data_IF_041333444937
#
_entry.id   IF_041333444937
#
_cell.length_a   1.000
_cell.length_b   1.000
_cell.length_c   1.000
_cell.angle_alpha   90.00
_cell.angle_beta   90.00
_cell.angle_gamma   90.00
#
_symmetry.space_group_name_H-M   'P 1'
#
loop_
_entity.id
_entity.type
_entity.pdbx_description
1 polymer ?
#
# COMPACT_ATOMS: atom_id res chain seq x y z
N UNK A 1 28.28 -15.46 -8.83
CA UNK A 1 27.70 -15.50 -7.39
C UNK A 1 26.35 -15.76 -7.77
N UNK A 2 25.59 -14.78 -8.56
CA UNK A 2 23.96 -14.55 -8.64
C UNK A 2 23.08 -15.53 -9.54
N UNK A 3 23.81 -16.99 -10.15
CA UNK A 3 23.32 -17.95 -10.87
C UNK A 3 22.69 -18.50 -9.76
N UNK A 4 23.46 -19.02 -8.46
CA UNK A 4 22.96 -20.07 -7.06
C UNK A 4 22.15 -19.92 -6.46
N UNK A 5 21.80 -18.46 -6.37
CA UNK A 5 19.88 -18.52 -5.84
C UNK A 5 19.08 -18.40 -6.31
N UNK A 6 19.34 -18.34 -7.52
CA UNK A 6 18.04 -18.70 -8.44
C UNK A 6 17.70 -20.08 -8.27
N UNK A 7 18.38 -20.88 -8.65
CA UNK A 7 18.31 -22.15 -8.11
C UNK A 7 17.99 -22.62 -6.96
N UNK A 8 18.69 -22.11 -6.19
CA UNK A 8 17.97 -22.47 -4.88
C UNK A 8 16.32 -21.83 -3.99
N UNK A 9 16.06 -21.00 -4.90
CA UNK A 9 14.59 -20.71 -4.78
C UNK A 9 13.58 -21.56 -5.41
N UNK A 10 13.98 -21.89 -6.97
CA UNK A 10 13.26 -22.98 -7.84
C UNK A 10 13.15 -24.23 -7.07
N UNK A 11 14.52 -24.58 -5.90
CA UNK A 11 14.35 -25.59 -5.45
C UNK A 11 13.78 -25.96 -4.53
N UNK A 12 13.62 -24.90 -3.65
CA UNK A 12 12.64 -24.66 -2.83
C UNK A 12 11.25 -24.52 -2.35
N UNK A 13 10.88 -24.00 -4.11
CA UNK A 13 9.35 -24.56 -4.56
C UNK A 13 9.32 -25.82 -5.50
N UNK A 14 9.85 -26.35 -5.96
CA UNK A 14 9.66 -27.71 -6.58
C UNK A 14 9.73 -29.07 -5.40
N UNK A 15 9.93 -28.69 -3.91
CA UNK A 15 10.28 -29.73 -2.27
C UNK A 15 8.89 -29.68 -1.94
N UNK A 16 7.96 -29.04 -2.36
CA UNK A 16 6.75 -28.77 -1.28
C UNK A 16 5.37 -29.39 -1.67
N UNK A 17 5.73 -30.18 -2.79
CA UNK A 17 4.32 -31.38 -3.21
C UNK A 17 4.50 -32.46 -2.31
N UNK A 18 4.04 -32.08 -1.10
CA UNK A 18 3.54 -33.06 0.12
C UNK A 18 2.27 -33.15 -0.15
N UNK A 19 1.58 -34.55 -0.99
CA UNK A 19 -0.03 -34.91 -0.40
C UNK A 19 -0.44 -34.48 0.31
N UNK A 20 -0.71 -32.90 0.65
CA UNK A 20 -1.90 -32.30 1.69
C UNK A 20 -3.33 -32.80 0.86
N UNK A 21 -4.14 -33.97 1.84
CA UNK A 21 -5.60 -33.71 1.70
C UNK A 21 -6.03 -32.19 1.90
N UNK A 22 -6.01 -31.88 0.75
CA UNK A 22 -6.94 -30.31 0.55
C UNK A 22 -8.12 -30.50 1.46
N UNK A 23 -8.10 -29.54 2.85
CA UNK A 23 -8.83 -29.47 4.22
C UNK A 23 -9.30 -27.65 3.99
N UNK A 24 -8.83 -27.19 2.83
CA UNK A 24 -9.25 -25.49 2.53
C UNK A 24 -9.57 -25.28 1.06
N UNK A 25 -10.66 -24.52 0.81
CA UNK A 25 -10.35 -24.35 -0.57
C UNK A 25 -9.98 -23.27 -0.91
N UNK A 26 -8.99 -22.15 -0.15
CA UNK A 26 -8.54 -21.10 -0.36
C UNK A 26 -6.82 -21.95 -0.78
N UNK A 27 -6.49 -23.20 -0.69
CA UNK A 27 -5.30 -23.37 -1.78
C UNK A 27 -5.41 -23.37 -3.33
N UNK A 28 -4.10 -22.88 -3.22
CA UNK A 28 -3.98 -22.86 -5.13
C UNK A 28 -4.05 -21.20 -5.49
N UNK A 29 -4.13 -20.74 -6.64
CA UNK A 29 -3.61 -19.46 -7.51
C UNK A 29 -5.11 -19.03 -7.00
N UNK A 30 -4.80 -17.72 -7.05
CA UNK A 30 -6.29 -16.40 -6.72
C UNK A 30 -5.76 -15.41 -7.61
N UNK A 31 -6.99 -14.47 -7.89
CA UNK A 31 -7.11 -13.15 -8.13
C UNK A 31 -8.36 -12.86 -7.58
N UNK A 32 -8.40 -11.47 -7.45
CA UNK A 32 -9.46 -10.73 -6.50
C UNK A 32 -9.67 -9.09 -7.60
N UNK A 33 -10.57 -8.44 -6.97
CA UNK A 33 -10.95 -7.28 -7.56
C UNK A 33 -11.69 -6.23 -6.31
N UNK A 34 -11.29 -5.44 -6.05
CA UNK A 34 -11.72 -4.92 -4.36
C UNK A 34 -12.08 -3.27 -4.60
N UNK A 35 -13.08 -2.74 -4.26
CA UNK A 35 -13.68 -1.97 -4.11
C UNK A 35 -13.60 -1.33 -2.80
N UNK A 36 -13.08 0.15 -2.20
CA UNK A 36 -12.72 0.18 -1.03
C UNK A 36 -12.41 2.00 -0.66
N UNK A 37 -12.42 2.49 0.49
CA UNK A 37 -12.04 3.58 0.99
C UNK A 37 -10.81 3.90 1.86
N UNK A 38 -10.14 4.58 1.28
CA UNK A 38 -8.66 5.00 2.16
C UNK A 38 -8.22 6.10 2.45
N UNK A 39 -7.72 6.53 3.78
CA UNK A 39 -7.49 7.93 4.49
C UNK A 39 -6.19 7.59 4.05
N UNK A 40 -5.79 8.81 3.41
CA UNK A 40 -4.09 9.32 3.23
C UNK A 40 -3.69 10.00 4.17
N UNK A 41 -2.65 10.17 5.80
CA UNK A 41 -2.64 11.31 6.03
C UNK A 41 -0.84 12.01 6.00
N UNK A 42 -0.70 12.66 5.71
CA UNK A 42 0.45 13.07 5.35
C UNK A 42 0.84 14.16 7.02
N UNK A 43 2.05 13.75 7.39
CA UNK A 43 2.52 14.14 8.44
C UNK A 43 4.49 15.18 7.57
N UNK A 44 3.75 16.26 8.25
CA UNK A 44 4.95 17.39 7.91
C UNK A 44 6.12 17.51 8.77
N UNK A 45 7.33 17.27 8.82
CA UNK A 45 8.37 17.93 9.94
C UNK A 45 8.94 19.37 9.31
N UNK A 46 8.57 20.70 10.16
CA UNK A 46 9.19 21.93 9.91
C UNK A 46 10.45 21.70 9.13
N UNK A 47 11.42 22.53 8.81
CA UNK A 47 12.67 22.66 8.15
C UNK A 47 12.95 24.20 7.77
N UNK A 48 13.62 24.20 7.36
CA UNK A 48 14.70 25.49 7.55
C UNK A 48 14.77 25.27 5.67
N UNK A 49 14.25 26.59 4.71
CA UNK A 49 14.51 27.28 3.87
C UNK A 49 16.23 27.09 2.90
N UNK A 50 16.84 26.74 2.37
CA UNK A 50 17.98 26.75 1.95
C UNK A 50 18.70 27.10 0.80
N UNK A 51 17.61 27.74 -0.09
CA UNK A 51 17.64 28.55 -1.22
C UNK A 51 16.99 29.84 -1.80
N UNK A 52 17.42 30.41 -2.50
CA UNK A 52 16.41 31.68 -2.75
C UNK A 52 16.43 32.48 -1.35
N UNK A 53 15.51 33.70 -1.95
CA UNK A 53 15.10 34.60 -1.55
C UNK A 53 15.12 34.55 0.25
N UNK A 54 14.51 33.66 0.43
CA UNK A 54 13.87 32.73 2.05
C UNK A 54 15.13 32.19 2.65
N UNK A 55 16.12 31.85 2.21
CA UNK A 55 17.23 31.37 2.61
C UNK A 55 17.33 32.01 4.39
N UNK A 56 17.20 30.54 4.75
CA UNK A 56 17.39 30.37 6.48
C UNK A 56 16.58 30.66 7.39
N UNK A 57 15.26 30.34 6.42
CA UNK A 57 13.87 31.51 7.54
C UNK A 57 13.22 29.68 7.86
N UNK A 58 12.62 29.54 8.98
CA UNK A 58 12.15 28.30 8.97
C UNK A 58 10.73 28.47 8.71
N UNK A 59 10.11 27.12 8.41
CA UNK A 59 8.76 27.21 7.80
C UNK A 59 8.35 25.68 8.51
N UNK A 60 6.76 25.68 8.63
CA UNK A 60 5.93 24.42 8.46
C UNK A 60 4.81 24.64 7.66
N UNK A 61 4.87 22.54 7.51
CA UNK A 61 3.88 22.74 6.30
C UNK A 61 2.34 22.00 7.18
N UNK A 62 1.05 21.72 6.45
CA UNK A 62 0.00 21.05 6.81
C UNK A 62 -0.60 20.38 6.27
N UNK A 63 -0.62 19.50 5.60
CA UNK A 63 -2.12 19.34 5.02
C UNK A 63 -3.10 18.39 5.45
N UNK A 64 -4.35 18.83 4.90
CA UNK A 64 -5.25 17.85 5.22
C UNK A 64 -5.24 16.76 4.96
N UNK A 65 -5.89 15.55 5.23
CA UNK A 65 -6.26 14.53 5.14
C UNK A 65 -6.90 14.30 3.90
N UNK A 66 -6.34 13.25 2.63
CA UNK A 66 -6.75 12.67 1.42
C UNK A 66 -7.84 11.87 1.97
N UNK A 67 -8.71 11.83 1.31
CA UNK A 67 -10.43 11.26 1.31
C UNK A 67 -10.10 10.66 0.05
N UNK A 68 -9.70 9.06 -0.35
CA UNK A 68 -10.00 8.59 -1.68
C UNK A 68 -11.45 7.37 -1.67
N UNK A 69 -12.04 6.83 -2.78
CA UNK A 69 -12.01 5.92 -3.21
C UNK A 69 -11.25 4.91 -3.52
N UNK A 70 -10.94 3.84 -3.35
CA UNK A 70 -9.70 2.69 -4.33
C UNK A 70 -10.57 1.62 -5.00
N UNK A 71 -9.92 1.49 -5.98
CA UNK A 71 -10.23 0.33 -6.64
C UNK A 71 -8.65 -0.03 -6.81
N UNK A 72 -8.68 -1.86 -6.39
CA UNK A 72 -7.27 -2.99 -6.01
C UNK A 72 -8.04 -3.80 -7.43
N UNK A 73 -6.94 -4.49 -8.07
CA UNK A 73 -6.83 -5.48 -8.20
C UNK A 73 -5.30 -6.55 -7.84
N UNK A 74 -5.50 -7.56 -7.46
CA UNK A 74 -4.41 -8.07 -6.81
C UNK A 74 -4.49 -9.86 -7.56
N UNK A 75 -3.20 -10.90 -7.36
CA UNK A 75 -3.22 -12.34 -7.34
C UNK A 75 -2.04 -12.02 -6.51
N UNK A 76 -2.01 -14.06 -6.58
CA UNK A 76 -1.16 -14.62 -6.10
C UNK A 76 -1.39 -16.13 -5.77
N UNK A 77 -0.68 -16.97 -4.85
CA UNK A 77 -0.69 -18.44 -4.57
C UNK A 77 -0.79 -18.60 -3.25
N UNK A 78 -1.70 -19.20 -2.39
CA UNK A 78 -1.87 -19.77 -1.19
C UNK A 78 -1.46 -21.38 -0.96
N UNK A 79 -0.96 -21.47 -0.33
CA UNK A 79 0.23 -22.90 0.34
C UNK A 79 -0.86 -23.33 1.68
N UNK A 80 -1.09 -24.51 1.34
CA UNK A 80 -1.39 -25.10 2.64
C UNK A 80 -0.65 -25.71 3.79
N UNK A 81 0.10 -24.87 4.34
CA UNK A 81 1.22 -25.30 5.40
C UNK A 81 0.86 -26.87 6.17
N UNK A 82 -0.49 -26.85 6.77
CA UNK A 82 -0.85 -27.26 8.06
C UNK A 82 -2.18 -27.69 7.60
N UNK A 83 -3.10 -28.35 7.85
CA UNK A 83 -5.22 -28.35 8.08
C UNK A 83 -5.26 -26.98 8.59
N UNK A 84 -4.61 -26.19 9.78
CA UNK A 84 -5.09 -25.27 10.16
C UNK A 84 -3.98 -23.68 10.15
N UNK A 85 -3.45 -23.97 8.81
CA UNK A 85 -2.16 -22.78 8.40
C UNK A 85 -2.02 -22.73 6.81
N UNK A 86 -2.43 -21.88 6.47
CA UNK A 86 -2.45 -21.41 5.10
C UNK A 86 -1.31 -20.10 4.85
N UNK A 87 -0.28 -20.15 4.09
CA UNK A 87 0.41 -19.24 3.72
C UNK A 87 0.09 -18.80 2.62
N UNK A 88 -0.59 -17.46 2.16
CA UNK A 88 -0.32 -16.58 0.81
C UNK A 88 0.46 -16.12 0.44
N UNK A 89 1.18 -15.88 -0.76
CA UNK A 89 1.97 -15.22 -1.47
C UNK A 89 0.86 -14.01 -2.29
N UNK A 90 1.12 -12.48 -2.29
CA UNK A 90 0.30 -12.13 -3.25
C UNK A 90 0.91 -10.98 -4.19
N UNK A 91 0.68 -10.04 -4.99
CA UNK A 91 0.80 -8.71 -5.02
C UNK A 91 -0.89 -7.86 -5.48
N UNK A 92 -0.32 -6.84 -5.55
CA UNK A 92 -1.61 -5.99 -5.28
C UNK A 92 -1.28 -4.82 -5.83
N UNK A 93 -2.08 -3.86 -7.15
CA UNK A 93 -1.89 -2.78 -7.24
C UNK A 93 -3.60 -2.25 -7.40
N UNK A 94 -2.84 -1.02 -7.04
CA UNK A 94 -4.31 -0.02 -7.00
C UNK A 94 -4.45 0.58 -8.56
N UNK A 95 -5.65 0.64 -9.19
CA UNK A 95 -6.32 1.10 -10.45
C UNK A 95 -6.37 2.90 -10.26
N UNK A 96 -6.99 2.94 -9.07
CA UNK A 96 -7.35 4.21 -8.95
C UNK A 96 -6.27 5.69 -8.10
N UNK A 97 -6.22 6.78 -8.92
CA UNK A 97 -5.07 7.62 -7.73
C UNK A 97 -5.76 8.35 -6.26
N UNK A 98 -5.05 8.80 -5.59
CA UNK A 98 -5.86 9.54 -4.87
C UNK A 98 -5.24 10.94 -4.28
N UNK A 99 -5.94 11.74 -4.21
CA UNK A 99 -6.07 12.88 -4.44
C UNK A 99 -5.94 13.63 -3.33
N UNK A 100 -4.98 14.63 -2.74
CA UNK A 100 -5.05 15.46 -1.54
C UNK A 100 -6.47 17.00 -1.85
N UNK A 101 -6.42 16.99 -0.96
CA UNK A 101 -7.00 18.70 -1.07
C UNK A 101 -5.51 19.76 -0.59
N UNK A 102 -5.86 20.71 -1.38
CA UNK A 102 -4.45 22.31 -1.19
C UNK A 102 -3.62 21.86 0.57
N UNK A 103 -2.56 22.05 0.01
CA UNK A 103 -1.62 22.04 1.37
C UNK A 103 -0.89 23.46 1.50
N UNK A 104 -1.02 23.83 3.00
CA UNK A 104 -0.73 25.24 3.68
C UNK A 104 0.62 25.55 4.25
N UNK A 105 1.60 25.82 3.31
CA UNK A 105 3.02 26.58 3.48
C UNK A 105 3.09 27.40 4.64
N UNK A 106 3.29 27.55 6.14
CA UNK A 106 3.47 28.91 6.52
C UNK A 106 5.16 29.24 6.86
N UNK A 107 5.47 30.04 6.82
CA UNK A 107 6.80 30.43 6.90
C UNK A 107 6.92 31.66 7.89
N UNK A 108 7.78 31.96 8.94
CA UNK A 108 7.82 33.32 9.66
C UNK A 108 9.51 33.55 10.02
N UNK A 109 10.11 34.98 9.49
CA UNK A 109 11.36 34.69 9.99
C UNK A 109 11.87 36.68 8.96
N UNK A 110 13.06 36.80 9.44
CA UNK A 110 13.74 37.89 9.11
C UNK A 110 14.64 37.29 7.65
N UNK A 111 14.75 37.56 6.25
CA UNK A 111 15.77 37.69 5.46
C UNK A 111 16.02 38.61 5.14
N UNK A 112 17.29 39.06 5.06
CA UNK A 112 18.41 39.59 4.49
C UNK A 112 18.25 41.08 4.99
N UNK A 113 18.10 41.23 6.24
CA UNK A 113 17.26 42.81 6.98
C UNK A 113 16.15 43.40 6.94
N UNK A 114 14.90 42.19 6.20
CA UNK A 114 13.62 42.74 6.04
C UNK A 114 12.94 41.72 6.85
N UNK A 115 12.05 42.41 7.40
CA UNK A 115 11.20 41.82 7.95
C UNK A 115 10.08 40.74 7.41
N UNK A 116 9.95 39.92 7.41
CA UNK A 116 8.84 39.11 7.06
C UNK A 116 7.72 38.80 7.57
N UNK A 117 6.46 39.54 7.26
CA UNK A 117 5.67 39.92 7.99
C UNK A 117 5.14 37.84 7.87
N UNK A 118 4.56 37.14 8.88
CA UNK A 118 3.93 35.70 8.66
C UNK A 118 3.37 35.97 8.05
N UNK A 119 3.66 35.25 6.37
CA UNK A 119 2.80 34.88 5.31
C UNK A 119 2.83 33.24 4.93
N UNK A 120 0.87 32.91 4.91
CA UNK A 120 0.88 31.68 5.05
C UNK A 120 0.40 31.62 3.06
N UNK A 121 1.37 30.93 2.11
CA UNK A 121 0.93 31.09 1.13
C UNK A 121 0.11 29.54 1.05
N UNK A 122 -1.50 29.10 0.31
CA UNK A 122 -1.77 28.07 -0.10
C UNK A 122 -1.49 27.45 -1.14
N UNK A 123 -0.68 26.98 -1.35
CA UNK A 123 -0.31 26.30 -2.17
C UNK A 123 -1.55 25.24 -3.16
N UNK A 124 -1.71 25.36 -4.39
CA UNK A 124 -3.56 24.89 -4.75
C UNK A 124 -2.43 23.30 -5.48
N UNK A 125 -1.91 22.74 -5.10
CA UNK A 125 -1.13 21.31 -5.36
C UNK A 125 -1.49 20.70 -4.68
N UNK A 126 -2.20 19.71 -5.28
CA UNK A 126 -2.73 18.47 -4.83
C UNK A 126 -1.42 17.55 -4.74
N UNK A 127 -1.07 16.98 -3.64
CA UNK A 127 -0.12 15.76 -3.62
C UNK A 127 -1.07 14.65 -3.92
N UNK A 128 -0.51 14.15 -4.84
CA UNK A 128 -1.67 13.12 -5.75
C UNK A 128 -0.46 12.16 -5.23
N UNK A 129 -1.06 10.47 -5.47
CA UNK A 129 -0.85 9.01 -4.84
C UNK A 129 -1.57 8.28 -6.02
N UNK A 130 0.06 7.90 -6.48
CA UNK A 130 -0.48 6.93 -7.82
C UNK A 130 0.38 5.85 -8.01
N UNK A 131 0.14 5.17 -9.13
CA UNK A 131 0.93 3.81 -8.85
C UNK A 131 1.30 2.80 -7.93
N UNK A 132 0.24 2.71 -7.45
CA UNK A 132 0.47 2.02 -5.44
C UNK A 132 0.37 0.52 -5.95
N UNK A 133 2.06 0.21 -5.76
CA UNK A 133 1.28 -1.23 -6.15
C UNK A 133 2.16 -1.90 -4.34
N UNK A 134 1.69 -3.22 -4.15
CA UNK A 134 2.51 -3.83 -2.86
C UNK A 134 2.83 -5.25 -2.96
N UNK A 135 3.39 -5.80 -2.41
CA UNK A 135 3.72 -7.26 -2.28
C UNK A 135 3.90 -8.27 -1.08
N UNK A 136 2.91 -8.86 -1.03
CA UNK A 136 2.99 -9.28 0.73
C UNK A 136 2.74 -10.96 1.12
N UNK A 137 3.08 -11.05 2.01
CA UNK A 137 2.69 -12.41 2.74
C UNK A 137 1.39 -12.13 3.43
N UNK A 138 0.68 -13.23 3.30
CA UNK A 138 -1.03 -13.45 4.05
C UNK A 138 -1.18 -14.82 4.75
N UNK A 139 -0.14 -14.80 5.97
CA UNK A 139 -0.47 -16.44 6.78
C UNK A 139 -2.20 -15.98 7.20
N UNK A 140 -2.57 -17.14 7.48
CA UNK A 140 -3.97 -17.35 7.80
C UNK A 140 -4.57 -18.59 8.06
N UNK A 141 -5.80 -18.32 8.67
CA UNK A 141 -6.29 -19.63 9.46
C UNK A 141 -7.90 -19.95 8.88
N UNK A 142 -7.56 -20.82 7.95
CA UNK A 142 -8.91 -21.75 7.63
C UNK A 142 -9.98 -22.00 8.57
N UNK A 143 -11.38 -21.50 8.50
CA UNK A 143 -12.67 -22.08 8.92
C UNK A 143 -13.55 -22.78 8.40
N UNK A 144 -13.03 -23.85 8.89
CA UNK A 144 -13.66 -25.35 7.49
C UNK A 144 -13.14 -25.05 6.46
N UNK A 145 -14.25 -25.36 5.21
CA UNK A 145 -13.77 -25.60 4.56
C UNK A 145 -14.03 -24.14 3.32
N UNK A 146 -14.46 -23.11 3.99
CA UNK A 146 -15.26 -22.15 3.34
C UNK A 146 -14.77 -20.78 3.90
N UNK A 147 -14.35 -20.76 4.68
CA UNK A 147 -13.44 -19.25 5.14
C UNK A 147 -12.37 -19.03 6.10
N UNK A 148 -11.83 -18.31 5.35
CA UNK A 148 -10.53 -17.68 6.09
C UNK A 148 -10.52 -16.52 6.49
N UNK A 149 -9.75 -16.75 7.61
CA UNK A 149 -9.43 -15.13 8.68
C UNK A 149 -7.44 -15.11 8.09
N UNK A 150 -7.18 -14.09 7.90
CA UNK A 150 -5.64 -13.57 7.18
C UNK A 150 -5.29 -12.58 7.68
N UNK A 151 -3.74 -12.54 8.12
CA UNK A 151 -2.96 -11.45 8.09
C UNK A 151 -2.03 -11.00 7.08
N UNK A 152 -2.44 -9.61 6.85
CA UNK A 152 -1.20 -9.11 5.64
C UNK A 152 -0.23 -8.42 5.72
N UNK A 153 1.31 -8.66 5.66
CA UNK A 153 2.26 -8.54 5.97
C UNK A 153 3.25 -8.31 4.86
N UNK A 154 3.60 -7.43 4.46
CA UNK A 154 4.72 -6.64 3.03
C UNK A 154 4.64 -5.36 3.22
N UNK A 155 5.25 -5.21 1.58
CA UNK A 155 5.80 -3.60 1.62
C UNK A 155 5.10 -2.87 0.03
N UNK A 156 4.54 -1.91 0.39
CA UNK A 156 3.99 -1.18 -0.38
C UNK A 156 5.09 -0.24 -1.31
N UNK A 157 4.57 0.75 -2.22
CA UNK A 157 5.27 1.44 -2.82
C UNK A 157 4.47 2.48 -3.85
N UNK A 158 4.58 3.50 -3.60
CA UNK A 158 3.91 4.23 -4.27
C UNK A 158 4.62 5.65 -4.90
N UNK A 159 3.47 6.38 -6.09
CA UNK A 159 4.75 7.90 -6.16
C UNK A 159 3.66 8.87 -5.83
N UNK A 160 4.47 9.63 -5.21
CA UNK A 160 3.74 10.65 -4.47
C UNK A 160 4.50 12.30 -5.21
N UNK A 161 3.45 12.99 -5.56
CA UNK A 161 4.47 14.47 -6.10
C UNK A 161 4.14 15.38 -5.13
N UNK A 162 4.93 16.04 -5.20
CA UNK A 162 5.67 17.08 -4.07
C UNK A 162 5.02 18.52 -4.64
N UNK A 163 4.74 18.69 -5.53
CA UNK A 163 3.82 19.79 -6.29
C UNK A 163 5.10 21.02 -6.80
N UNK A 164 6.30 20.62 -7.05
CA UNK A 164 7.32 21.55 -7.57
C UNK A 164 7.66 20.38 -9.25
N UNK A 165 6.64 19.50 -9.57
CA UNK A 165 6.58 18.49 -10.93
C UNK A 165 6.84 17.51 -10.98
N UNK A 166 7.91 17.15 -9.79
CA UNK A 166 8.73 15.91 -9.21
C UNK A 166 7.69 14.91 -8.76
N UNK A 167 8.17 13.35 -9.05
CA UNK A 167 7.71 12.73 -8.46
C UNK A 167 8.76 11.74 -7.75
N UNK A 168 8.37 11.57 -6.44
CA UNK A 168 8.69 10.69 -5.46
C UNK A 168 8.41 9.36 -5.51
N UNK A 169 9.48 8.73 -5.42
CA UNK A 169 8.63 7.01 -5.22
C UNK A 169 9.13 6.67 -3.72
N UNK A 170 8.37 6.45 -2.81
CA UNK A 170 8.00 6.39 -1.36
C UNK A 170 7.60 4.83 -1.25
N UNK A 171 8.09 4.05 -0.51
CA UNK A 171 8.07 3.04 0.01
C UNK A 171 7.50 2.63 1.60
N UNK A 172 7.24 1.59 2.36
CA UNK A 172 7.16 1.81 3.39
C UNK A 172 6.28 0.14 3.64
N UNK A 173 6.30 -0.41 5.06
CA UNK A 173 5.78 -1.76 5.14
C UNK A 173 4.06 -1.48 5.55
N UNK A 174 3.59 -2.73 5.04
CA UNK A 174 2.02 -3.08 5.39
C UNK A 174 1.89 -4.25 6.00
N UNK A 175 0.61 -3.48 7.22
CA UNK A 175 0.23 -4.75 7.64
C UNK A 175 -1.24 -4.36 7.15
N UNK A 176 -2.61 -5.95 7.69
CA UNK A 176 -2.91 -5.51 7.48
C UNK A 176 -4.25 -6.97 8.15
N UNK A 177 -5.19 -7.10 8.06
CA UNK A 177 -5.95 -8.32 8.79
C UNK A 177 -7.06 -8.43 7.53
N UNK A 178 -7.43 -9.69 7.26
CA UNK A 178 -8.95 -9.56 6.16
C UNK A 178 -9.44 -10.75 6.48
N UNK A 179 -10.74 -11.60 5.75
CA UNK A 179 -11.27 -12.27 6.01
C UNK A 179 -11.65 -12.47 4.45
N UNK A 180 -12.00 -13.75 4.05
CA UNK A 180 -12.70 -14.72 2.76
C UNK A 180 -13.53 -15.24 2.84
N UNK A 181 -14.49 -15.76 1.81
CA UNK A 181 -15.27 -16.40 2.53
C UNK A 181 -16.13 -17.20 0.99
N UNK A 182 -15.64 -18.35 0.40
CA UNK A 182 -16.25 -18.74 -0.94
C UNK A 182 -18.09 -18.79 -0.69
N UNK A 183 -18.41 -18.46 -1.89
CA UNK A 183 -19.89 -18.23 -2.16
C UNK A 183 -20.11 -19.02 -3.11
N UNK A 184 -19.63 -19.40 -4.33
CA UNK A 184 -20.14 -20.70 -5.10
C UNK A 184 -19.20 -21.25 -5.61
N UNK A 185 -19.33 -22.11 -6.20
CA UNK A 185 -18.18 -23.09 -6.91
C UNK A 185 -18.60 -23.05 -8.49
N UNK A 186 -17.82 -22.75 -9.51
CA UNK A 186 -17.38 -22.68 -10.82
C UNK A 186 -16.40 -23.77 -11.65
N UNK A 187 -17.48 -24.39 -12.38
CA UNK A 187 -16.95 -25.50 -12.80
C UNK A 187 -17.80 -25.67 -14.29
N UNK A 188 -17.71 -24.28 -15.02
CA UNK A 188 -18.45 -24.16 -16.80
C UNK A 188 -17.08 -24.63 -17.52
N UNK A 189 -15.91 -23.26 -18.03
CA UNK A 189 -15.00 -23.47 -18.29
C UNK A 189 -13.43 -23.79 -17.58
N UNK A 190 -13.59 -23.01 -16.53
CA UNK A 190 -12.33 -23.28 -15.71
C UNK A 190 -13.10 -23.38 -14.47
N UNK A 191 -12.43 -24.46 -13.89
CA UNK A 191 -12.63 -25.23 -12.49
C UNK A 191 -12.22 -23.94 -11.09
N UNK A 192 -12.71 -23.68 -10.16
CA UNK A 192 -12.54 -22.85 -9.62
C UNK A 192 -13.72 -22.62 -8.46
N UNK A 193 -13.13 -21.90 -7.71
CA UNK A 193 -14.07 -21.08 -6.41
C UNK A 193 -14.37 -19.15 -6.49
N UNK A 194 -15.61 -18.89 -6.30
CA UNK A 194 -15.66 -17.41 -6.53
C UNK A 194 -16.20 -17.51 -5.06
N UNK A 195 -15.15 -16.23 -4.52
CA UNK A 195 -15.18 -16.20 -2.82
C UNK A 195 -15.02 -14.27 -2.58
N UNK A 196 -16.02 -14.08 -1.18
CA UNK A 196 -16.27 -12.46 -1.25
C UNK A 196 -14.85 -12.21 -0.38
N UNK A 197 -14.66 -10.84 -0.42
CA UNK A 197 -13.33 -10.85 0.76
C UNK A 197 -13.49 -9.35 1.39
N UNK A 198 -13.41 -9.13 2.67
CA UNK A 198 -13.42 -8.28 3.16
C UNK A 198 -11.69 -7.73 4.25
N UNK A 199 -11.36 -6.94 4.21
CA UNK A 199 -9.80 -6.32 4.21
C UNK A 199 -9.45 -5.14 4.53
N UNK A 200 -8.32 -4.61 6.37
CA UNK A 200 -8.54 -3.54 6.55
C UNK A 200 -6.82 -3.20 6.73
N UNK A 201 -6.05 -2.52 5.74
CA UNK A 201 -4.78 -2.38 5.65
C UNK A 201 -4.31 -1.20 6.25
N UNK A 202 -2.99 -0.98 6.90
CA UNK A 202 -1.96 0.61 7.31
C UNK A 202 -0.72 -0.14 6.68
N UNK A 203 -0.37 1.06 5.82
CA UNK A 203 0.81 1.05 5.42
C UNK A 203 1.65 2.72 6.15
N UNK A 204 3.03 2.38 6.56
CA UNK A 204 3.17 3.95 7.18
C UNK A 204 5.06 3.68 5.53
N UNK A 205 4.53 4.92 4.75
CA UNK A 205 5.72 5.37 4.11
C UNK A 205 6.40 5.93 4.69
N UNK A 206 8.06 5.84 4.19
CA UNK A 206 9.21 6.46 4.31
C UNK A 206 9.06 7.91 4.36
N UNK A 207 9.94 8.76 4.96
CA UNK A 207 10.20 9.82 4.47
C UNK A 207 10.89 10.46 3.20
N UNK A 208 10.17 11.49 2.65
CA UNK A 208 10.72 12.07 1.93
C UNK A 208 11.04 13.24 2.21
N UNK A 209 12.54 13.58 1.60
CA UNK A 209 13.53 15.19 1.57
C UNK A 209 13.13 16.09 0.86
N UNK A 210 12.71 17.38 1.22
CA UNK A 210 12.92 18.24 -0.12
C UNK A 210 14.19 18.95 -0.47
N UNK A 211 14.32 19.17 -2.03
CA UNK A 211 15.71 19.77 -2.47
C UNK A 211 15.55 20.81 -1.41
N UNK A 212 14.74 21.50 -1.99
CA UNK A 212 15.02 23.03 -1.35
C UNK A 212 15.17 23.59 0.25
N UNK A 213 14.81 22.81 0.78
CA UNK A 213 14.48 23.20 2.41
C UNK A 213 15.53 21.70 2.88
N UNK A 214 15.31 21.71 4.34
CA UNK A 214 15.87 21.09 5.52
C UNK A 214 14.36 19.59 5.91
N UNK A 215 13.62 20.41 5.60
CA UNK A 215 12.14 19.69 5.88
C UNK A 215 11.95 18.21 5.10
N UNK A 216 11.09 17.61 5.76
CA UNK A 216 10.67 16.28 5.57
C UNK A 216 8.90 16.08 5.23
N UNK A 217 8.65 15.36 4.56
CA UNK A 217 7.33 14.69 4.78
C UNK A 217 7.08 13.23 4.82
N UNK A 218 6.25 12.86 5.42
CA UNK A 218 5.85 11.02 5.95
C UNK A 218 4.60 11.26 5.39
N UNK A 219 4.21 10.22 4.89
CA UNK A 219 2.38 9.84 4.48
C UNK A 219 2.28 8.11 5.53
N UNK A 220 0.59 8.10 5.39
CA UNK A 220 0.32 7.23 6.15
C UNK A 220 -0.81 6.75 5.48
N UNK A 221 -1.16 5.27 4.92
CA UNK A 221 -2.10 5.23 4.45
C UNK A 221 -3.23 3.87 5.34
N UNK A 222 -4.35 4.72 5.33
CA UNK A 222 -5.46 3.39 5.97
C UNK A 222 -6.50 3.15 4.75
N UNK A 223 -6.58 2.08 4.69
CA UNK A 223 -7.60 1.58 3.78
C UNK A 223 -8.72 0.18 4.20
N UNK A 224 -9.97 0.29 3.90
CA UNK A 224 -10.66 -0.76 3.83
C UNK A 224 -11.74 -1.29 2.63
N UNK A 225 -11.79 -2.55 2.38
CA UNK A 225 -11.72 -2.93 0.97
C UNK A 225 -12.92 -4.14 0.97
N UNK A 226 -13.64 -4.44 -0.06
CA UNK A 226 -14.55 -5.62 -0.28
C UNK A 226 -14.73 -5.82 -1.11
N UNK A 227 -14.81 -6.98 -1.70
CA UNK A 227 -14.98 -7.31 -2.86
C UNK A 227 -14.95 -8.73 -3.82
N UNK A 228 -14.34 -9.16 -4.44
CA UNK A 228 -14.61 -10.50 -5.19
C UNK A 228 -13.34 -11.03 -5.36
N UNK A 229 -13.35 -12.44 -5.71
CA UNK A 229 -12.01 -13.13 -6.07
C UNK A 229 -12.09 -14.21 -6.49
N UNK A 230 -11.38 -14.89 -7.73
CA UNK A 230 -11.44 -16.43 -7.83
C UNK A 230 -10.51 -16.74 -7.20
N UNK A 231 -10.64 -18.37 -7.16
CA UNK A 231 -9.19 -19.69 -6.56
C UNK A 231 -9.16 -20.17 -7.84
N UNK A 232 -8.03 -20.64 -8.38
CA UNK A 232 -8.16 -21.65 -9.46
C UNK A 232 -7.48 -22.67 -9.17
N UNK A 233 -8.66 -23.50 -10.02
CA UNK A 233 -8.20 -25.06 -9.69
C UNK A 233 -7.10 -26.17 -10.79
#
# INVERSE_FOLDING_TARGET
MKFHIRLILLLAVSGLSIAAHAQSRFEDSFSQMGVGYEVLKYSFTGGTITEGDFKGIPYSATAPNANSLTFSAATGYSFLLHPNFLLGLGAEYNLIDSKSSSYTISAAGQSGGSQFKQGSATNWVSAIKNQDYSVYIAPGYPIGLDKLVFAKLGYASTRMYSGDGEYDMVRGPLVGLGYKQVIADFDWIIKGYIYGFAEANYIKYGNVYTTDATGSYAASATNVRLGLGFLWK
#
